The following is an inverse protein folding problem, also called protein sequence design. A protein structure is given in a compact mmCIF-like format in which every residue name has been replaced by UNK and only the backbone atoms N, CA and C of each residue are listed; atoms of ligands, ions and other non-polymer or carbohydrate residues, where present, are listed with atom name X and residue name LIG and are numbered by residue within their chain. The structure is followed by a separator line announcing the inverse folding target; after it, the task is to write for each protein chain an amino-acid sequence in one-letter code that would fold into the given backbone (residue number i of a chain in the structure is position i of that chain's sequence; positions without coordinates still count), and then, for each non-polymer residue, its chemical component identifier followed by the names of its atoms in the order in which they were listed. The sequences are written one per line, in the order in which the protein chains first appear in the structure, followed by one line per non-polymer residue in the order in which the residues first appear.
data_IF_882205730836
#
_entry.id   IF_882205730836
#
_cell.length_a   1.000
_cell.length_b   1.000
_cell.length_c   1.000
_cell.angle_alpha   90.00
_cell.angle_beta   90.00
_cell.angle_gamma   90.00
#
_symmetry.space_group_name_H-M   'P 1'
#
loop_
_entity.id
_entity.type
_entity.pdbx_description
1 polymer ?
#
# COMPACT_ATOMS: atom_id res chain seq x y z
N UNK A 1 1.33 -1.66 -20.86
CA UNK A 1 1.51 -1.32 -19.31
C UNK A 1 -0.61 -1.49 -18.79
N UNK A 2 -0.87 -0.14 -18.91
CA UNK A 2 -1.91 0.20 -18.51
C UNK A 2 -2.95 0.58 -19.51
N UNK A 3 -2.65 0.05 -21.25
CA UNK A 3 -3.78 -0.64 -21.77
C UNK A 3 -4.37 -2.01 -21.44
N UNK A 4 -5.36 -2.16 -20.67
CA UNK A 4 -6.24 -3.27 -20.78
C UNK A 4 -7.29 -3.73 -21.58
N UNK A 5 -7.59 -3.20 -22.47
CA UNK A 5 -8.39 -3.51 -23.71
C UNK A 5 -7.86 -5.01 -24.02
N UNK A 6 -8.51 -6.18 -23.93
CA UNK A 6 -9.00 -7.64 -24.00
C UNK A 6 -8.01 -8.37 -23.07
N UNK A 7 -7.92 -7.93 -22.40
CA UNK A 7 -7.85 -8.73 -20.59
C UNK A 7 -8.90 -8.67 -19.69
N UNK A 8 -8.95 -10.19 -19.08
CA UNK A 8 -10.19 -10.01 -17.82
C UNK A 8 -9.71 -9.50 -16.67
N UNK A 9 -8.32 -9.93 -16.68
CA UNK A 9 -7.50 -9.18 -14.71
C UNK A 9 -6.55 -8.81 -14.85
N UNK A 10 -5.66 -7.44 -14.00
CA UNK A 10 -4.06 -7.10 -14.40
C UNK A 10 -3.51 -7.90 -13.53
N UNK A 11 -2.14 -8.25 -13.98
CA UNK A 11 -1.50 -8.97 -12.93
C UNK A 11 -0.17 -8.04 -13.49
N UNK A 12 1.06 -7.53 -11.94
CA UNK A 12 2.09 -7.10 -12.16
C UNK A 12 3.45 -8.26 -11.77
N UNK A 13 4.46 -8.25 -12.06
CA UNK A 13 5.56 -8.65 -11.05
C UNK A 13 6.41 -7.51 -10.29
N UNK A 14 6.47 -7.65 -9.30
CA UNK A 14 7.48 -6.48 -8.57
C UNK A 14 8.49 -6.99 -7.55
N UNK A 15 9.45 -6.84 -7.46
CA UNK A 15 10.45 -7.11 -6.59
C UNK A 15 11.48 -5.69 -5.68
N UNK A 16 10.80 -4.47 -5.87
CA UNK A 16 11.17 -3.04 -5.60
C UNK A 16 10.40 -2.82 -4.01
N UNK A 17 10.84 -1.54 -3.71
CA UNK A 17 10.79 -1.54 -2.19
C UNK A 17 9.28 -1.35 -2.27
N UNK A 18 8.79 -1.57 -0.74
CA UNK A 18 7.47 -1.40 -0.46
C UNK A 18 6.22 0.09 -0.68
N UNK A 19 7.00 1.15 -0.32
CA UNK A 19 6.63 2.72 -0.94
C UNK A 19 6.54 2.98 -2.31
N UNK A 20 7.50 2.11 -3.40
CA UNK A 20 7.19 1.62 -4.85
C UNK A 20 6.30 1.12 -5.19
N UNK A 21 6.22 -0.15 -4.41
CA UNK A 21 4.99 -1.06 -4.83
C UNK A 21 3.82 -0.48 -4.67
N UNK A 22 3.38 -0.11 -3.96
CA UNK A 22 1.78 0.45 -3.73
C UNK A 22 1.35 1.28 -4.35
N UNK A 23 2.06 2.50 -4.88
CA UNK A 23 1.94 3.29 -6.33
C UNK A 23 2.07 2.65 -7.85
N UNK A 24 2.83 1.56 -8.13
CA UNK A 24 2.66 0.48 -8.92
C UNK A 24 1.58 -0.18 -9.05
N UNK A 25 1.01 -1.02 -7.73
CA UNK A 25 0.09 -1.79 -7.74
C UNK A 25 -0.99 -1.29 -7.80
N UNK A 26 -1.53 0.20 -7.71
CA UNK A 26 -2.90 1.00 -7.62
C UNK A 26 -2.35 1.60 -9.04
N UNK A 27 -1.69 1.77 -9.56
CA UNK A 27 -1.93 2.23 -11.41
C UNK A 27 -2.41 1.37 -12.07
N UNK A 28 -2.61 -0.08 -11.87
CA UNK A 28 -3.48 -1.15 -12.35
C UNK A 28 -4.47 -1.57 -11.67
N UNK A 29 -5.27 -0.52 -11.01
CA UNK A 29 -6.44 -1.20 -10.49
C UNK A 29 -7.83 -0.20 -11.44
N UNK A 30 -8.46 -1.46 -12.27
CA UNK A 30 -9.08 -0.76 -13.53
C UNK A 30 -10.94 -1.83 -12.35
N UNK A 31 -11.11 -1.67 -11.42
CA UNK A 31 -12.35 -2.28 -10.35
C UNK A 31 -13.61 -1.50 -11.43
N UNK A 32 -13.69 -0.32 -11.76
CA UNK A 32 -14.36 0.72 -12.38
C UNK A 32 -15.08 -0.13 -13.48
N UNK A 33 -14.18 -0.97 -14.21
CA UNK A 33 -14.42 -1.65 -15.60
C UNK A 33 -15.43 -3.10 -15.18
N UNK A 34 -14.81 -3.53 -13.52
CA UNK A 34 -15.57 -4.74 -13.68
C UNK A 34 -13.64 -6.21 -13.75
N UNK A 35 -12.80 -5.05 -14.16
CA UNK A 35 -11.47 -5.63 -14.17
C UNK A 35 -10.45 -5.83 -12.68
N UNK A 36 -10.60 -7.27 -12.36
CA UNK A 36 -9.55 -6.93 -10.97
C UNK A 36 -8.04 -7.18 -11.37
N UNK A 37 -7.51 -6.91 -10.44
CA UNK A 37 -6.22 -6.41 -10.35
C UNK A 37 -4.88 -7.55 -9.20
N UNK A 38 -3.64 -7.83 -9.54
CA UNK A 38 -3.31 -8.89 -8.60
C UNK A 38 -1.66 -8.41 -8.59
N UNK A 39 -1.09 -9.01 -7.56
CA UNK A 39 0.33 -9.02 -7.74
C UNK A 39 0.66 -10.65 -7.70
N UNK A 40 1.52 -10.73 -8.85
CA UNK A 40 1.55 -12.53 -9.06
C UNK A 40 2.96 -12.84 -9.02
N UNK A 41 3.83 -11.64 -8.63
CA UNK A 41 5.08 -12.06 -8.19
C UNK A 41 5.72 -11.30 -7.25
N UNK A 42 6.06 -11.45 -5.99
CA UNK A 42 7.05 -10.31 -5.01
C UNK A 42 7.58 -11.27 -4.36
N UNK A 43 8.66 -10.66 -3.73
CA UNK A 43 9.10 -11.30 -2.60
C UNK A 43 10.81 -11.16 -2.73
N UNK A 44 11.27 -11.95 -1.49
CA UNK A 44 12.79 -12.34 -1.66
C UNK A 44 13.45 -10.68 -1.44
N UNK A 45 12.88 -9.77 -1.98
CA UNK A 45 13.76 -7.95 -2.65
C UNK A 45 14.71 -8.14 -0.83
N UNK A 46 14.80 -8.36 0.26
CA UNK A 46 15.87 -8.08 1.22
C UNK A 46 16.76 -9.13 1.68
N UNK A 47 16.19 -9.85 1.33
CA UNK A 47 17.56 -11.28 1.69
C UNK A 47 18.27 -11.10 0.16
N UNK A 48 17.74 -10.65 -1.10
CA UNK A 48 18.38 -10.53 -2.08
C UNK A 48 19.26 -9.32 -2.66
N UNK A 49 18.84 -8.34 -1.74
CA UNK A 49 19.55 -6.85 -1.72
C UNK A 49 20.61 -7.26 -0.78
N UNK A 50 20.52 -7.87 0.49
CA UNK A 50 21.83 -8.30 1.59
C UNK A 50 22.65 -9.05 0.76
N UNK A 51 22.04 -10.33 -0.26
CA UNK A 51 23.08 -11.09 -0.64
C UNK A 51 23.96 -10.26 -1.98
N UNK A 52 23.35 -9.06 -2.21
CA UNK A 52 24.14 -8.36 -3.75
C UNK A 52 25.83 -7.55 -2.77
N UNK A 53 24.88 -7.25 -1.00
CA UNK A 53 25.63 -6.64 -0.24
C UNK A 53 26.91 -7.47 0.41
N UNK A 54 26.90 -8.95 -0.19
CA UNK A 54 27.89 -10.19 0.46
C UNK A 54 27.48 -10.32 1.99
N UNK A 55 25.98 -9.74 2.28
CA UNK A 55 25.75 -10.51 3.40
C UNK A 55 25.00 -11.85 3.31
N UNK A 56 25.32 -12.82 4.62
CA UNK A 56 25.23 -13.92 4.85
C UNK A 56 23.92 -14.18 4.97
N UNK A 57 23.03 -15.25 5.34
CA UNK A 57 21.58 -15.41 5.91
C UNK A 57 20.77 -15.01 5.51
N UNK A 58 19.04 -15.10 6.05
CA UNK A 58 17.86 -14.75 5.91
C UNK A 58 17.79 -13.35 6.89
N UNK A 59 17.97 -12.24 6.38
CA UNK A 59 17.23 -10.93 7.36
C UNK A 59 16.02 -11.28 7.61
N UNK A 60 15.15 -12.44 8.32
CA UNK A 60 14.19 -12.57 8.85
C UNK A 60 13.39 -11.65 8.74
N UNK A 61 13.60 -10.48 9.79
CA UNK A 61 12.89 -9.42 10.71
C UNK A 61 12.16 -8.48 9.69
N UNK A 62 13.52 -7.94 8.44
CA UNK A 62 12.74 -7.00 7.27
C UNK A 62 12.37 -7.52 6.33
N UNK A 63 12.62 -9.17 6.19
CA UNK A 63 11.60 -10.03 5.13
C UNK A 63 10.37 -10.53 5.76
N UNK A 64 10.04 -10.45 7.11
CA UNK A 64 8.83 -10.64 7.28
C UNK A 64 8.09 -9.14 7.20
N UNK A 65 8.77 -8.05 7.70
CA UNK A 65 8.21 -6.12 7.43
C UNK A 65 7.62 -6.12 6.01
N UNK A 66 8.60 -7.09 5.18
CA UNK A 66 8.51 -6.70 3.54
C UNK A 66 7.17 -7.43 3.42
N UNK A 67 6.90 -8.79 3.64
CA UNK A 67 5.51 -9.36 3.25
C UNK A 67 4.59 -9.17 4.12
N UNK A 68 4.57 -8.84 5.26
CA UNK A 68 3.13 -8.34 5.88
C UNK A 68 2.67 -6.78 5.32
N UNK A 69 3.93 -5.77 5.02
CA UNK A 69 3.37 -4.88 4.43
C UNK A 69 2.42 -4.80 2.97
N UNK A 70 3.21 -5.60 2.31
CA UNK A 70 3.03 -6.14 1.08
C UNK A 70 1.56 -6.70 1.12
N UNK A 71 0.84 -7.36 2.22
CA UNK A 71 -0.34 -8.24 2.28
C UNK A 71 -1.01 -7.00 2.56
N UNK A 72 -0.86 -6.55 3.26
CA UNK A 72 -1.87 -5.11 3.95
C UNK A 72 -2.03 -3.94 2.73
N UNK A 73 -1.03 -3.74 2.16
CA UNK A 73 -1.13 -2.94 0.75
C UNK A 73 -2.35 -3.50 -0.60
N UNK A 74 -1.84 -4.44 -0.18
CA UNK A 74 -2.67 -5.50 -1.63
C UNK A 74 -4.36 -5.23 -0.53
N UNK A 75 -4.62 -6.00 0.35
CA UNK A 75 -5.72 -6.24 0.65
C UNK A 75 -6.54 -4.96 0.82
N UNK A 76 -5.38 -4.01 1.12
CA UNK A 76 -6.61 -2.60 1.52
C UNK A 76 -6.45 -1.84 0.41
N UNK A 77 -6.01 -1.56 -0.51
CA UNK A 77 -6.28 -1.81 -2.07
C UNK A 77 -7.51 -2.54 -2.48
N UNK A 78 -7.95 -3.80 -2.54
CA UNK A 78 -8.49 -4.50 -3.08
C UNK A 78 -8.24 -5.47 -4.01
N UNK A 79 -7.22 -5.82 -3.91
CA UNK A 79 -6.18 -6.92 -5.16
C UNK A 79 -6.98 -8.41 -5.09
N UNK A 80 -7.00 -8.80 -5.85
CA UNK A 80 -7.36 -10.21 -6.08
C UNK A 80 -6.61 -11.37 -5.03
N UNK A 81 -5.69 -11.09 -5.61
CA UNK A 81 -4.43 -12.10 -4.64
C UNK A 81 -3.24 -11.51 -4.86
N UNK A 82 -1.91 -12.09 -4.09
CA UNK A 82 -0.85 -11.88 -4.55
C UNK A 82 -0.57 -13.11 -4.01
N UNK A 83 0.40 -13.45 -5.01
CA UNK A 83 1.92 -14.64 -5.06
C UNK A 83 3.18 -14.19 -5.06
N UNK A 84 3.57 -14.75 -3.61
CA UNK A 84 5.50 -14.67 -3.58
C UNK A 84 6.41 -15.51 -4.56
N UNK A 85 7.35 -14.76 -5.12
CA UNK A 85 8.23 -15.62 -5.67
C UNK A 85 9.49 -15.71 -4.97
N UNK A 86 9.84 -17.04 -4.42
CA UNK A 86 9.06 -18.29 -4.81
C UNK A 86 8.90 -19.48 -3.70
N UNK A 87 8.57 -20.28 -3.54
CA UNK A 87 7.95 -21.12 -3.10
C UNK A 87 9.48 -21.94 -2.08
N UNK A 88 10.65 -22.03 -2.53
CA UNK A 88 11.99 -23.06 -2.06
C UNK A 88 13.21 -21.61 -2.63
N UNK A 89 14.08 -21.89 -2.38
CA UNK A 89 15.58 -21.90 -2.72
C UNK A 89 16.09 -22.42 -4.10
N UNK A 90 16.31 -22.49 -4.74
CA UNK A 90 16.76 -22.94 -5.84
C UNK A 90 18.20 -24.10 -5.60
N UNK A 91 18.82 -25.48 -5.45
CA UNK A 91 19.73 -25.64 -5.09
C UNK A 91 20.85 -25.34 -5.95
N UNK A 92 20.93 -24.80 -7.08
CA UNK A 92 21.57 -24.35 -7.95
C UNK A 92 22.06 -23.04 -8.06
N UNK A 93 21.06 -22.21 -7.31
CA UNK A 93 21.55 -20.95 -7.08
C UNK A 93 22.06 -19.99 -5.59
N UNK A 94 23.04 -19.47 -5.87
CA UNK A 94 23.43 -18.47 -4.66
C UNK A 94 22.24 -17.24 -4.12
N UNK A 95 21.10 -17.21 -4.81
CA UNK A 95 19.87 -16.18 -4.37
C UNK A 95 18.90 -17.19 -3.30
N UNK A 96 18.99 -16.09 -2.13
CA UNK A 96 17.98 -16.78 -1.28
C UNK A 96 16.74 -16.09 -1.87
N UNK A 97 16.10 -17.75 -3.12
CA UNK A 97 14.79 -16.68 -3.32
C UNK A 97 12.98 -17.09 -2.73
N UNK A 98 13.64 -18.35 -1.66
CA UNK A 98 12.23 -19.33 -1.16
C UNK A 98 12.16 -18.46 -0.57
N UNK A 99 10.55 -18.57 0.64
CA UNK A 99 10.40 -18.78 1.62
C UNK A 99 10.35 -20.07 2.07
N UNK A 100 10.80 -21.04 1.85
CA UNK A 100 11.28 -22.15 2.24
C UNK A 100 13.21 -22.14 1.51
N UNK A 101 14.48 -22.91 2.47
CA UNK A 101 14.70 -23.35 2.25
C UNK A 101 14.74 -24.27 1.32
N UNK A 102 16.17 -24.67 0.36
CA UNK A 102 16.19 -25.39 -0.59
C UNK A 102 15.61 -27.03 -0.09
N UNK A 103 15.96 -27.26 0.87
CA UNK A 103 15.14 -28.71 1.44
C UNK A 103 13.91 -28.59 1.82
N UNK A 104 13.46 -27.35 1.18
CA UNK A 104 11.89 -27.05 2.53
C UNK A 104 11.65 -27.22 3.76
N UNK A 105 12.92 -26.75 4.77
CA UNK A 105 12.90 -26.36 5.71
C UNK A 105 12.24 -24.72 5.82
N UNK A 106 11.26 -24.91 6.42
CA UNK A 106 10.67 -23.09 6.53
C UNK A 106 11.64 -22.01 7.29
N UNK A 107 11.58 -20.75 6.38
CA UNK A 107 11.82 -19.99 6.79
C UNK A 107 10.99 -19.05 7.74
N UNK A 108 11.42 -18.25 8.98
CA UNK A 108 10.67 -17.28 9.27
C UNK A 108 9.78 -16.74 8.71
N UNK A 109 10.09 -15.89 7.92
CA UNK A 109 8.51 -15.48 6.58
C UNK A 109 7.76 -16.34 6.13
N UNK A 110 7.66 -17.47 6.03
CA UNK A 110 6.75 -18.30 5.85
C UNK A 110 5.55 -18.16 6.66
N UNK A 111 6.07 -18.71 8.06
CA UNK A 111 5.46 -18.81 9.20
C UNK A 111 4.50 -17.23 9.25
N UNK A 112 5.00 -16.41 9.34
CA UNK A 112 4.30 -14.94 9.34
C UNK A 112 3.43 -14.49 8.13
N UNK A 113 4.27 -15.33 7.05
CA UNK A 113 3.15 -14.76 5.94
C UNK A 113 2.01 -15.72 5.66
N UNK A 114 2.24 -17.34 6.01
CA UNK A 114 1.09 -18.09 6.55
C UNK A 114 -0.36 -17.47 7.58
N UNK A 115 0.21 -16.74 8.73
CA UNK A 115 -0.35 -16.05 9.64
C UNK A 115 -1.49 -15.24 9.32
N UNK A 116 -0.54 -14.35 8.60
CA UNK A 116 -1.31 -13.14 7.55
C UNK A 116 -2.44 -13.41 6.66
N UNK A 117 -2.45 -14.80 5.48
CA UNK A 117 -3.62 -15.41 4.72
C UNK A 117 -4.41 -15.55 5.64
N UNK A 118 -3.69 -16.57 6.95
CA UNK A 118 -5.44 -16.96 7.92
C UNK A 118 -5.94 -15.69 8.36
N UNK A 119 -5.40 -14.72 9.01
CA UNK A 119 -5.74 -13.75 9.59
C UNK A 119 -7.03 -12.78 8.36
N UNK A 120 -6.35 -12.28 6.79
CA UNK A 120 -7.41 -12.16 5.85
C UNK A 120 -8.58 -13.44 5.10
N UNK A 121 -8.42 -14.42 5.63
CA UNK A 121 -9.22 -15.81 5.09
C UNK A 121 -10.89 -15.43 4.97
N UNK A 122 -11.54 -14.85 6.31
CA UNK A 122 -12.65 -14.24 5.75
C UNK A 122 -12.81 -13.01 5.55
N UNK A 123 -12.10 -12.27 5.60
CA UNK A 123 -12.23 -11.16 4.44
C UNK A 123 -12.94 -11.57 2.84
N UNK A 124 -13.69 -11.15 2.71
CA UNK A 124 -14.62 -10.71 1.52
C UNK A 124 -14.48 -9.17 0.96
N UNK A 125 -13.47 -8.83 0.08
CA UNK A 125 -13.55 -7.79 -0.17
C UNK A 125 -15.09 -7.40 -1.47
N UNK A 126 -15.62 -6.19 -1.27
CA UNK A 126 -16.07 -5.71 -2.07
C UNK A 126 -15.80 -4.16 -2.72
N UNK A 127 -15.76 -4.13 -4.00
CA UNK A 127 -15.89 -2.55 -4.82
C UNK A 127 -16.93 -1.74 -4.42
N UNK A 128 -16.54 -0.51 -3.84
CA UNK A 128 -17.06 0.52 -4.10
C UNK A 128 -16.96 1.02 -4.91
N UNK A 129 -17.62 2.38 -5.84
CA UNK A 129 -16.89 3.29 -6.52
C UNK A 129 -16.28 3.84 -5.65
N UNK A 130 -15.01 4.69 -5.72
CA UNK A 130 -14.60 6.07 -5.15
C UNK A 130 -15.32 7.33 -5.78
N UNK A 131 -14.97 8.33 -5.00
CA UNK A 131 -15.71 9.42 -5.62
C UNK A 131 -14.30 10.65 -6.18
N UNK A 132 -13.02 10.35 -6.39
CA UNK A 132 -12.15 10.75 -6.60
C UNK A 132 -11.35 9.24 -7.21
N UNK A 133 -10.98 10.38 -8.95
CA UNK A 133 -10.12 9.44 -9.65
C UNK A 133 -8.62 10.21 -10.12
N UNK A 134 -7.73 9.11 -10.07
CA UNK A 134 -6.58 9.71 -10.59
C UNK A 134 -6.41 9.34 -12.00
N UNK A 135 -6.25 10.23 -13.14
CA UNK A 135 -6.48 10.36 -14.77
C UNK A 135 -4.91 10.36 -14.92
N UNK A 136 -4.63 9.03 -15.52
CA UNK A 136 -3.57 8.49 -16.00
C UNK A 136 -3.15 9.67 -17.78
N UNK A 137 -2.11 10.19 -18.16
CA UNK A 137 -2.03 11.09 -18.78
C UNK A 137 -2.12 10.07 -19.97
N UNK A 138 -2.46 9.65 -20.80
CA UNK A 138 -2.28 8.33 -22.06
C UNK A 138 -1.26 8.88 -23.39
N UNK A 139 -1.58 10.67 -23.63
CA UNK A 139 -0.61 11.30 -24.48
C UNK A 139 0.39 11.57 -24.24
N UNK A 140 1.03 11.81 -22.79
CA UNK A 140 2.38 12.30 -22.23
C UNK A 140 2.94 11.35 -21.91
N UNK A 141 2.40 10.28 -21.95
CA UNK A 141 3.46 8.94 -21.24
C UNK A 141 4.47 8.09 -22.20
N UNK A 142 4.11 8.34 -23.66
CA UNK A 142 4.88 7.82 -24.55
C UNK A 142 5.81 8.69 -24.98
N UNK A 143 7.42 8.51 -25.58
CA UNK A 143 8.38 9.05 -25.68
C UNK A 143 9.55 9.56 -25.19
N UNK A 144 10.22 10.49 -25.49
CA UNK A 144 11.54 11.08 -24.57
C UNK A 144 11.12 11.25 -22.99
N UNK A 145 11.97 10.95 -22.31
CA UNK A 145 12.07 10.85 -20.67
C UNK A 145 10.32 9.79 -20.25
N UNK A 146 9.94 9.12 -21.13
CA UNK A 146 8.94 7.70 -20.62
C UNK A 146 9.62 7.35 -18.70
N UNK A 147 10.42 7.01 -18.79
CA UNK A 147 10.72 6.02 -17.45
C UNK A 147 11.06 7.66 -16.32
N UNK A 148 10.45 8.51 -16.40
CA UNK A 148 10.52 9.59 -15.69
C UNK A 148 8.85 9.83 -15.58
N UNK A 149 8.41 10.12 -16.48
CA UNK A 149 7.23 10.42 -16.88
C UNK A 149 6.44 9.27 -15.68
N UNK A 150 6.58 7.60 -16.08
CA UNK A 150 6.21 6.69 -14.99
C UNK A 150 6.10 6.66 -13.84
N UNK A 151 7.43 7.04 -13.43
CA UNK A 151 7.94 7.23 -12.06
C UNK A 151 7.03 8.50 -11.74
N UNK A 152 7.11 9.59 -12.02
CA UNK A 152 6.23 10.72 -12.01
C UNK A 152 4.52 10.31 -11.67
N UNK A 153 3.95 9.47 -12.56
CA UNK A 153 2.39 9.10 -12.29
C UNK A 153 2.85 8.22 -11.01
N UNK A 154 3.50 7.19 -10.75
CA UNK A 154 3.10 6.03 -9.61
C UNK A 154 3.43 6.98 -8.50
N UNK A 155 4.77 8.00 -8.31
CA UNK A 155 4.55 9.22 -7.61
C UNK A 155 3.16 9.93 -7.16
N UNK A 156 2.35 10.03 -8.07
CA UNK A 156 1.01 10.73 -8.17
C UNK A 156 -0.42 9.78 -7.24
N UNK A 157 0.18 8.65 -7.56
CA UNK A 157 -0.72 7.87 -7.01
C UNK A 157 -0.38 7.50 -5.09
N UNK A 158 1.18 7.22 -5.15
CA UNK A 158 1.54 7.57 -4.37
C UNK A 158 1.45 8.48 -2.55
N UNK A 159 1.26 9.77 -3.09
CA UNK A 159 0.79 10.44 -2.55
C UNK A 159 -0.46 10.64 -2.01
N UNK A 160 -1.93 10.13 -2.85
CA UNK A 160 -2.91 9.92 -2.73
C UNK A 160 -3.26 8.76 -1.92
N UNK A 161 -2.43 7.60 -2.00
CA UNK A 161 -2.77 6.64 -0.72
C UNK A 161 -1.80 7.17 0.07
N UNK A 162 -1.17 8.07 0.77
CA UNK A 162 -0.47 8.17 1.69
C UNK A 162 -1.05 9.68 2.29
N UNK A 163 -2.19 10.15 1.44
CA UNK A 163 -3.09 10.84 2.26
C UNK A 163 -4.64 10.27 3.07
N UNK A 164 -4.39 8.70 2.66
CA UNK A 164 -5.14 7.83 3.02
C UNK A 164 -7.22 8.59 2.37
N UNK A 165 -6.82 8.49 1.72
CA UNK A 165 -8.26 9.24 0.26
C UNK A 165 -8.79 7.56 -0.67
N UNK A 166 -9.38 7.41 -0.44
CA UNK A 166 -10.20 6.34 -1.23
C UNK A 166 -10.46 6.79 -2.77
N UNK A 167 -9.46 6.13 -3.60
CA UNK A 167 -9.51 6.91 -5.36
C UNK A 167 -9.90 5.41 -6.11
N UNK A 168 -10.15 5.75 -7.38
CA UNK A 168 -9.88 4.90 -8.75
C UNK A 168 -8.92 5.45 -9.20
N UNK A 169 -8.65 4.08 -10.30
CA UNK A 169 -7.55 4.57 -11.41
C UNK A 169 -8.11 4.44 -13.16
N UNK A 170 -7.79 5.87 -13.45
CA UNK A 170 -8.81 6.00 -15.15
C UNK A 170 -7.56 6.35 -15.84
N UNK A 171 -7.96 5.61 -17.31
CA UNK A 171 -7.19 6.29 -18.54
C UNK A 171 -7.68 7.49 -18.76
N UNK A 172 -6.93 8.32 -19.40
CA UNK A 172 -7.73 9.67 -20.61
C UNK A 172 -8.60 9.39 -21.73
N UNK A 173 -8.37 7.58 -21.93
CA UNK A 173 -8.70 7.13 -22.94
C UNK A 173 -10.29 6.87 -22.38
N UNK A 174 -10.43 6.33 -21.33
CA UNK A 174 -11.87 6.13 -20.59
C UNK A 174 -12.33 6.71 -19.92
N UNK A 175 -12.27 7.94 -19.90
CA UNK A 175 -13.03 9.30 -19.51
C UNK A 175 -14.80 9.02 -19.27
N UNK A 176 -15.01 8.74 -20.47
CA UNK A 176 -16.51 8.47 -21.03
C UNK A 176 -17.14 6.94 -20.46
N UNK A 177 -15.80 6.44 -19.54
CA UNK A 177 -16.49 5.27 -18.31
C UNK A 177 -16.81 5.81 -17.10
N UNK A 178 -16.37 7.18 -16.61
CA UNK A 178 -16.07 7.56 -14.95
C UNK A 178 -17.41 7.08 -14.64
N UNK A 179 -17.49 6.27 -13.46
CA UNK A 179 -18.61 6.12 -12.32
C UNK A 179 -18.98 7.31 -12.24
N UNK A 180 -21.24 7.12 -11.93
CA UNK A 180 -21.83 8.32 -11.74
C UNK A 180 -21.00 8.24 -10.21
N UNK A 181 -20.73 7.93 -9.69
CA UNK A 181 -20.07 8.49 -8.21
C UNK A 181 -19.32 9.14 -8.36
N UNK A 182 -17.86 9.47 -9.39
CA UNK A 182 -17.24 10.24 -9.48
C UNK A 182 -17.26 11.96 -9.51
N UNK A 183 -16.70 12.54 -8.40
CA UNK A 183 -16.83 13.65 -8.26
C UNK A 183 -15.66 14.42 -8.02
N UNK A 184 -14.95 13.62 -8.08
CA UNK A 184 -13.07 14.80 -8.33
C UNK A 184 -12.10 13.86 -9.15
N UNK A 185 -11.57 14.79 -9.82
CA UNK A 185 -10.49 14.26 -10.20
C UNK A 185 -8.97 14.91 -10.42
N UNK A 186 -8.04 13.87 -9.65
CA UNK A 186 -5.95 14.28 -10.34
C UNK A 186 -5.53 13.88 -11.65
N UNK A 187 -5.44 15.01 -12.56
CA UNK A 187 -4.93 14.70 -13.89
C UNK A 187 -3.53 15.29 -13.55
N UNK A 188 -2.82 14.19 -13.34
CA UNK A 188 -1.11 14.28 -13.12
C UNK A 188 -0.78 14.74 -14.48
N UNK A 189 0.43 15.70 -14.56
CA UNK A 189 1.29 15.74 -15.86
C UNK A 189 0.63 15.65 -17.16
N UNK A 190 -0.68 16.58 -16.77
CA UNK A 190 -1.52 16.89 -17.91
C UNK A 190 -1.57 17.61 -19.03
N UNK A 191 -0.10 17.82 -19.80
CA UNK A 191 0.64 18.68 -20.48
C UNK A 191 0.17 18.34 -21.99
N UNK A 192 -0.23 17.13 -22.57
CA UNK A 192 -0.44 17.04 -23.77
C UNK A 192 -1.57 16.20 -24.11
N UNK A 193 -2.43 16.79 -23.29
CA UNK A 193 -3.81 15.78 -23.79
C UNK A 193 -4.41 16.06 -24.89
N UNK A 194 -5.02 14.76 -25.45
CA UNK A 194 -5.86 14.69 -26.58
C UNK A 194 -6.90 16.17 -26.74
N UNK A 195 -7.45 16.35 -27.57
CA UNK A 195 -8.60 17.21 -27.81
C UNK A 195 -10.12 16.41 -27.14
N UNK A 196 -10.05 15.45 -27.22
CA UNK A 196 -11.08 14.61 -26.55
C UNK A 196 -11.18 14.25 -25.34
N UNK A 197 -9.96 13.66 -24.82
CA UNK A 197 -9.69 13.46 -23.23
C UNK A 197 -10.31 15.10 -22.68
N UNK A 198 -9.53 16.27 -23.17
CA UNK A 198 -9.62 17.23 -22.66
C UNK A 198 -11.05 18.07 -22.89
N UNK A 199 -11.73 17.69 -23.54
CA UNK A 199 -13.27 17.55 -23.90
C UNK A 199 -14.00 17.25 -23.02
N UNK A 200 -13.64 16.00 -22.74
CA UNK A 200 -14.47 15.21 -21.75
C UNK A 200 -14.38 15.33 -20.09
N UNK A 201 -12.90 16.40 -19.95
CA UNK A 201 -12.84 16.83 -19.04
C UNK A 201 -13.50 18.36 -18.36
N UNK A 202 -13.88 19.10 -19.46
CA UNK A 202 -14.36 20.44 -19.61
C UNK A 202 -15.60 19.20 -19.23
N UNK A 203 -16.46 18.60 -19.67
CA UNK A 203 -17.77 18.57 -19.50
C UNK A 203 -17.85 17.58 -18.09
N UNK A 204 -16.92 17.12 -17.53
CA UNK A 204 -16.99 16.62 -16.22
C UNK A 204 -17.03 18.06 -15.01
N UNK A 205 -16.16 18.96 -15.75
CA UNK A 205 -16.08 20.25 -14.86
C UNK A 205 -17.92 20.78 -15.10
N UNK A 206 -18.16 20.82 -16.15
CA UNK A 206 -19.64 21.79 -16.54
C UNK A 206 -20.84 20.87 -15.72
N UNK A 207 -20.43 19.87 -15.08
CA UNK A 207 -21.20 18.63 -14.61
C UNK A 207 -21.29 19.23 -13.04
N UNK A 208 -20.12 19.48 -12.87
CA UNK A 208 -20.21 20.27 -11.03
C UNK A 208 -18.32 19.44 -10.65
N UNK A 209 -18.23 18.42 -11.54
CA UNK A 209 -16.90 17.67 -11.22
C UNK A 209 -16.01 19.29 -11.05
N UNK A 210 -14.65 18.27 -10.07
CA UNK A 210 -13.46 19.33 -9.27
C UNK A 210 -12.22 18.33 -9.44
N UNK A 211 -11.84 19.08 -10.57
CA UNK A 211 -10.29 18.71 -11.00
C UNK A 211 -8.52 19.87 -10.67
N UNK A 212 -8.14 18.52 -10.23
CA UNK A 212 -6.65 19.29 -10.37
C UNK A 212 -5.92 18.55 -11.22
N UNK A 213 -5.23 19.82 -11.89
CA UNK A 213 -4.40 19.45 -13.34
C UNK A 213 -3.53 20.17 -12.72
N UNK A 214 -2.10 19.15 -12.70
CA UNK A 214 -0.41 19.63 -13.13
C UNK A 214 0.19 19.79 -14.24
N UNK A 215 1.01 20.48 -14.84
CA UNK A 215 1.60 20.68 -16.51
C UNK A 215 0.65 21.57 -17.00
N UNK A 216 0.95 21.93 -17.81
CA UNK A 216 0.43 22.78 -19.11
C UNK A 216 -0.31 22.29 -20.07
N UNK A 217 -1.74 22.51 -20.43
CA UNK A 217 -2.66 21.69 -20.93
C UNK A 217 -2.53 22.68 -22.42
N UNK A 218 -1.44 23.61 -22.58
CA UNK A 218 -1.69 24.11 -24.09
C UNK A 218 -1.35 23.53 -24.77
N UNK A 219 -0.23 22.27 -24.87
CA UNK A 219 0.93 21.91 -25.35
C UNK A 219 -0.59 20.54 -26.47
N UNK A 220 -0.37 20.19 -27.76
CA UNK A 220 -0.96 19.13 -28.75
C UNK A 220 0.16 18.18 -28.22
N UNK A 221 -0.69 17.22 -28.67
CA UNK A 221 0.00 15.50 -28.53
C UNK A 221 1.53 15.06 -29.28
N UNK A 222 2.16 16.22 -30.12
CA UNK A 222 3.19 16.53 -30.61
C UNK A 222 4.43 17.30 -29.59
N UNK A 223 3.62 17.53 -28.59
CA UNK A 223 3.95 19.02 -27.81
C UNK A 223 4.57 19.81 -28.30
N UNK A 224 4.10 20.62 -29.25
CA UNK A 224 3.78 21.80 -29.59
C UNK A 224 2.79 23.17 -28.43
N UNK A 225 3.24 23.78 -28.41
CA UNK A 225 1.87 24.75 -27.76
C UNK A 225 1.05 25.47 -28.62
N UNK A 226 -0.02 24.90 -29.27
CA UNK A 226 -1.16 25.38 -30.30
C UNK A 226 -2.34 25.41 -29.74
N UNK A 227 -2.50 24.94 -28.42
CA UNK A 227 -3.54 24.73 -27.66
C UNK A 227 -4.01 26.02 -26.80
N UNK A 228 -3.78 27.19 -27.17
CA UNK A 228 -3.33 28.23 -25.83
C UNK A 228 -4.72 28.38 -25.49
N UNK A 229 -5.83 28.59 -26.21
CA UNK A 229 -7.04 28.82 -25.82
C UNK A 229 -7.73 27.96 -24.49
N UNK A 230 -7.18 26.71 -24.26
CA UNK A 230 -7.52 25.38 -23.03
C UNK A 230 -7.51 26.07 -21.82
N UNK A 231 -6.44 27.23 -21.13
CA UNK A 231 -6.84 27.75 -20.12
C UNK A 231 -7.68 28.60 -19.97
N UNK A 232 -8.16 29.33 -20.42
CA UNK A 232 -9.52 30.15 -20.80
C UNK A 232 -10.65 29.45 -20.80
N UNK A 233 -10.62 28.32 -21.19
CA UNK A 233 -12.20 27.13 -21.27
C UNK A 233 -12.06 26.59 -20.38
N UNK A 234 -11.11 26.75 -19.30
CA UNK A 234 -10.98 25.98 -17.44
C UNK A 234 -11.08 27.25 -16.53
N UNK A 235 -11.23 28.41 -16.80
CA UNK A 235 -11.41 29.69 -16.45
C UNK A 235 -10.60 29.78 -15.78
N UNK A 236 -9.44 29.89 -16.00
CA UNK A 236 -8.19 30.54 -15.73
C UNK A 236 -6.84 31.25 -16.54
N UNK A 237 -6.38 32.18 -15.52
CA UNK A 237 -5.69 33.38 -16.26
C UNK A 237 -4.28 32.74 -16.89
N UNK A 238 -4.38 32.48 -18.33
CA UNK A 238 -2.67 32.33 -18.73
C UNK A 238 -1.39 33.11 -18.46
N UNK A 239 -0.43 32.50 -17.32
CA UNK A 239 0.78 33.08 -17.46
C UNK A 239 1.62 33.36 -19.07
N UNK A 240 2.35 34.39 -19.32
CA UNK A 240 3.10 34.49 -20.55
C UNK A 240 4.37 33.77 -20.43
N UNK A 241 5.17 33.18 -20.98
CA UNK A 241 4.74 32.06 -22.12
C UNK A 241 4.50 31.01 -21.63
N UNK A 242 4.14 30.36 -22.66
CA UNK A 242 4.16 28.33 -22.06
C UNK A 242 5.60 27.95 -22.24
N UNK A 243 5.80 27.45 -20.99
CA UNK A 243 7.39 26.62 -21.32
C UNK A 243 7.08 25.22 -21.43
N UNK A 244 8.06 24.73 -22.16
CA UNK A 244 7.97 23.10 -22.66
C UNK A 244 8.32 22.07 -21.03
N UNK A 245 8.02 20.90 -21.42
CA UNK A 245 7.04 20.46 -20.44
C UNK A 245 8.77 19.56 -19.17
N UNK A 246 9.89 19.89 -20.17
CA UNK A 246 11.14 19.22 -19.36
C UNK A 246 12.18 20.30 -19.41
N UNK A 247 11.78 21.41 -19.74
CA UNK A 247 12.73 22.78 -19.55
C UNK A 247 12.94 22.53 -18.47
N UNK A 248 12.08 22.66 -17.49
CA UNK A 248 11.89 23.25 -15.84
C UNK A 248 12.53 21.80 -14.97
N UNK A 249 13.32 22.03 -14.32
CA UNK A 249 14.49 20.78 -13.47
C UNK A 249 14.10 20.92 -11.75
N UNK A 250 13.47 22.11 -11.55
CA UNK A 250 13.60 22.22 -10.22
C UNK A 250 12.09 22.73 -9.90
N UNK A 251 11.60 22.70 -8.53
CA UNK A 251 10.63 23.09 -8.22
C UNK A 251 10.61 24.25 -7.75
N UNK A 252 9.64 25.21 -7.99
CA UNK A 252 9.52 26.77 -7.44
C UNK A 252 9.92 26.68 -5.75
N UNK A 253 10.25 27.83 -4.84
CA UNK A 253 10.39 27.98 -3.26
C UNK A 253 9.29 27.46 -2.94
N UNK A 254 7.82 28.39 -3.36
CA UNK A 254 6.72 28.10 -3.13
C UNK A 254 5.57 27.82 -4.21
N UNK A 255 5.11 26.75 -3.75
CA UNK A 255 4.32 25.64 -4.50
C UNK A 255 2.67 26.50 -4.21
N UNK A 256 1.70 26.55 -5.06
CA UNK A 256 0.47 26.76 -5.02
C UNK A 256 -0.08 26.41 -6.59
N UNK A 257 -1.60 25.79 -6.23
CA UNK A 257 -2.20 26.05 -6.95
C UNK A 257 -2.78 27.00 -7.39
N UNK A 258 -2.92 27.30 -8.78
CA UNK A 258 -4.30 28.50 -8.95
C UNK A 258 -6.00 27.97 -9.23
N UNK A 259 -6.66 28.89 -9.03
CA UNK A 259 -7.80 28.31 -8.92
C UNK A 259 -8.92 29.14 -10.07
N UNK A 260 -9.88 28.42 -11.12
CA UNK A 260 -10.75 29.00 -11.58
C UNK A 260 -11.15 30.14 -10.87
N UNK A 261 -12.32 30.73 -11.79
CA UNK A 261 -13.07 31.74 -11.18
C UNK A 261 -14.22 31.18 -10.67
N UNK A 262 -15.08 30.07 -10.45
CA UNK A 262 -15.94 29.28 -10.12
C UNK A 262 -15.65 27.86 -8.90
N UNK A 263 -13.93 28.01 -8.75
CA UNK A 263 -13.52 27.24 -7.58
C UNK A 263 -13.51 25.67 -8.50
N UNK A 264 -13.90 25.17 -9.51
CA UNK A 264 -13.45 23.86 -9.94
C UNK A 264 -12.50 23.41 -10.24
N UNK A 265 -11.38 24.27 -11.10
CA UNK A 265 -10.45 24.00 -11.09
C UNK A 265 -8.86 24.34 -10.26
N UNK A 266 -8.28 23.18 -10.19
CA UNK A 266 -6.80 23.82 -9.32
C UNK A 266 -5.60 23.44 -10.36
N UNK A 267 -5.21 24.55 -10.83
CA UNK A 267 -4.13 24.15 -11.51
C UNK A 267 -2.51 24.87 -11.28
N UNK A 268 -1.52 23.98 -11.29
CA UNK A 268 -0.30 23.85 -11.23
C UNK A 268 0.44 24.07 -12.63
N UNK A 269 0.94 25.01 -13.33
CA UNK A 269 1.38 24.82 -14.59
C UNK A 269 3.13 24.05 -14.24
N UNK A 270 3.74 23.80 -13.65
CA UNK A 270 4.80 22.88 -13.38
C UNK A 270 4.30 21.48 -13.41
N UNK A 271 4.65 20.80 -13.92
CA UNK A 271 5.06 19.20 -13.51
C UNK A 271 5.37 18.26 -12.29
N UNK A 272 4.45 19.45 -11.06
CA UNK A 272 5.04 18.75 -9.84
C UNK A 272 5.40 17.34 -9.92
N UNK A 273 5.27 16.33 -10.67
CA UNK A 273 5.37 15.09 -10.38
C UNK A 273 6.84 14.80 -10.78
N UNK A 274 7.41 15.55 -11.37
CA UNK A 274 8.72 15.35 -12.42
C UNK A 274 9.40 16.12 -11.32
N UNK A 275 9.00 17.42 -10.57
CA UNK A 275 9.82 17.65 -9.51
C UNK A 275 10.28 17.55 -8.25
N UNK A 276 9.20 16.92 -7.81
CA UNK A 276 9.03 16.73 -6.49
C UNK A 276 9.61 15.28 -6.40
N UNK A 277 11.17 15.25 -6.26
CA UNK A 277 11.72 13.99 -6.05
C UNK A 277 12.05 13.31 -4.70
N UNK A 278 11.24 14.18 -3.62
CA UNK A 278 11.10 13.92 -1.96
C UNK A 278 9.97 13.33 -1.91
N UNK A 279 8.77 14.20 -2.53
CA UNK A 279 7.37 13.84 -2.10
C UNK A 279 6.97 14.59 -0.79
N UNK A 280 7.60 15.57 -0.63
CA UNK A 280 7.11 16.75 0.81
C UNK A 280 6.27 17.32 -0.11
N UNK A 281 6.52 18.18 -0.94
CA UNK A 281 5.27 19.17 -1.85
C UNK A 281 4.02 18.42 -2.31
N UNK A 282 4.03 17.74 -3.22
CA UNK A 282 3.18 17.34 -4.14
C UNK A 282 2.21 16.45 -3.07
N UNK A 283 2.46 15.80 -2.18
CA UNK A 283 1.39 15.25 -0.82
C UNK A 283 0.32 15.87 -0.57
N UNK A 284 1.31 17.31 -0.03
CA UNK A 284 0.57 18.27 0.60
C UNK A 284 -0.35 19.38 -0.34
N UNK A 285 0.04 19.27 -1.81
CA UNK A 285 -0.59 19.94 -2.69
C UNK A 285 -1.62 18.67 -2.95
N UNK A 286 -1.86 17.82 -2.88
CA UNK A 286 -3.41 17.05 -3.33
C UNK A 286 -3.71 16.93 -2.14
N UNK A 287 -3.84 16.97 -0.66
CA UNK A 287 -4.32 16.80 0.60
C UNK A 287 -5.09 17.88 0.26
N UNK A 288 -4.28 19.26 0.09
CA UNK A 288 -4.68 21.02 0.11
C UNK A 288 -6.06 20.70 -0.67
N UNK A 289 -6.08 20.06 -2.19
CA UNK A 289 -6.87 20.10 -2.87
C UNK A 289 -8.09 19.22 -2.59
N UNK A 290 -8.03 18.24 -1.68
CA UNK A 290 -9.13 17.22 -1.87
C UNK A 290 -9.53 17.82 -0.26
N UNK A 291 -9.37 18.31 0.48
CA UNK A 291 -9.41 19.22 1.84
C UNK A 291 -10.32 20.35 1.42
N UNK A 292 -10.03 21.16 0.52
CA UNK A 292 -9.86 22.21 0.58
C UNK A 292 -11.12 22.47 -0.61
N UNK A 293 -10.77 22.06 -1.29
CA UNK A 293 -10.91 22.26 -3.32
C UNK A 293 -12.14 20.90 -3.63
N UNK A 294 -12.61 19.66 -2.58
CA UNK A 294 -13.26 18.70 -2.88
C UNK A 294 -14.55 18.52 -1.90
N UNK A 295 -15.57 17.66 -1.50
CA UNK A 295 -16.31 17.30 -0.72
C UNK A 295 -16.15 15.61 -0.87
N UNK A 296 -14.81 15.30 -1.20
CA UNK A 296 -13.98 14.19 -1.48
C UNK A 296 -13.67 13.47 0.31
N UNK A 297 -14.16 13.08 0.96
CA UNK A 297 -14.29 12.35 2.50
C UNK A 297 -12.87 11.14 2.32
N UNK A 298 -11.91 11.40 2.81
CA UNK A 298 -10.65 10.75 3.34
C UNK A 298 -10.87 10.25 4.61
N UNK A 299 -9.83 8.98 4.68
CA UNK A 299 -10.25 8.61 5.92
C UNK A 299 -8.96 9.29 6.93
N UNK A 300 -9.66 10.06 7.79
CA UNK A 300 -9.14 10.91 9.07
C UNK A 300 -8.01 9.22 9.78
N UNK A 301 -6.55 9.90 9.78
CA UNK A 301 -5.56 9.00 11.08
C UNK A 301 -5.10 9.88 11.40
N UNK A 302 -4.63 9.70 12.93
CA UNK A 302 -4.00 10.28 13.91
C UNK A 302 -2.68 9.58 14.12
N UNK A 303 -1.60 9.80 13.74
CA UNK A 303 -0.90 11.28 13.47
C UNK A 303 -1.36 11.13 11.95
N UNK A 304 -1.82 12.32 11.06
CA UNK A 304 -1.86 12.43 10.13
C UNK A 304 -0.65 13.26 8.73
N UNK A 305 0.23 12.49 9.04
CA UNK A 305 1.54 13.06 8.96
C UNK A 305 2.00 12.05 7.54
N UNK A 306 1.28 11.41 6.80
CA UNK A 306 1.64 10.39 5.61
C UNK A 306 2.31 9.31 6.26
N UNK A 307 2.79 9.18 7.53
CA UNK A 307 3.69 7.84 7.78
C UNK A 307 2.63 6.87 7.80
N UNK A 308 1.50 6.92 7.86
CA UNK A 308 0.48 6.03 8.65
C UNK A 308 -0.22 5.54 7.34
N UNK A 309 -0.58 4.55 6.37
CA UNK A 309 -0.89 4.10 5.40
C UNK A 309 -2.14 3.63 5.65
N UNK A 310 -3.15 3.97 5.41
CA UNK A 310 -4.74 3.03 5.94
C UNK A 310 -5.55 3.13 5.13
N UNK A 311 -6.40 1.78 5.09
CA UNK A 311 -7.25 1.89 3.94
C UNK A 311 -8.50 1.05 4.66
N UNK A 312 -9.33 1.84 4.61
CA UNK A 312 -11.37 1.18 4.68
C UNK A 312 -11.82 0.14 3.30
N UNK A 313 -11.56 -0.91 3.70
CA UNK A 313 -11.97 -1.80 2.80
C UNK A 313 -13.66 -2.29 3.16
N UNK A 314 -14.46 -2.34 2.30
CA UNK A 314 -15.72 -2.53 2.36
C UNK A 314 -15.46 -4.35 1.84
N UNK A 315 -16.36 -5.05 2.96
CA UNK A 315 -16.51 -6.47 2.56
C UNK A 315 -18.12 -6.80 2.71
N UNK A 316 -18.24 -7.59 1.97
CA UNK A 316 -19.39 -8.55 2.27
C UNK A 316 -20.28 -8.51 3.41
N UNK A 317 -19.69 -9.03 4.12
CA UNK A 317 -19.80 -8.95 5.83
C UNK A 317 -19.31 -7.46 6.89
N UNK A 318 -19.39 -6.08 6.48
CA UNK A 318 -18.93 -5.40 7.13
C UNK A 318 -18.02 -4.49 6.85
N UNK A 319 -16.90 -4.45 7.70
CA UNK A 319 -15.49 -3.69 6.79
C UNK A 319 -14.32 -4.32 7.34
N UNK A 320 -13.43 -3.90 6.23
CA UNK A 320 -12.04 -4.29 7.54
C UNK A 320 -11.03 -2.58 7.17
N UNK A 321 -10.59 -2.73 8.33
CA UNK A 321 -9.22 -1.51 8.55
C UNK A 321 -7.81 -2.40 8.03
N UNK A 322 -6.98 -1.87 7.07
CA UNK A 322 -5.78 -2.59 6.91
C UNK A 322 -4.58 -1.03 6.90
N UNK A 323 -3.64 -0.97 7.69
CA UNK A 323 -2.66 -0.20 7.96
C UNK A 323 -1.25 -0.67 8.00
N UNK A 324 -0.59 0.16 7.42
CA UNK A 324 1.13 0.28 7.76
C UNK A 324 1.95 1.50 8.16
N UNK A 325 2.84 1.04 9.52
CA UNK A 325 3.53 2.84 9.91
C UNK A 325 4.53 2.11 9.49
N UNK A 326 4.97 3.39 8.30
CA UNK A 326 6.39 3.27 7.69
C UNK A 326 7.35 4.42 8.73
N UNK A 327 6.78 4.56 9.45
CA UNK A 327 7.43 5.32 10.14
C UNK A 327 8.79 4.31 10.55
N UNK A 328 10.03 5.01 11.25
CA UNK A 328 11.22 4.23 12.15
C UNK A 328 10.47 4.43 13.21
N UNK A 329 9.72 4.88 13.72
CA UNK A 329 9.01 4.99 15.17
C UNK A 329 8.07 4.23 15.53
N UNK A 330 7.72 3.94 16.92
CA UNK A 330 6.06 3.34 16.93
C UNK A 330 5.13 3.98 17.02
N UNK A 331 3.89 3.91 16.42
CA UNK A 331 2.88 5.14 16.97
C UNK A 331 1.70 4.75 16.92
N UNK A 332 0.96 5.43 17.81
CA UNK A 332 -0.43 5.73 18.40
C UNK A 332 -1.48 5.88 17.05
N UNK A 333 -2.25 4.91 16.91
CA UNK A 333 -2.87 5.11 15.35
C UNK A 333 -3.98 5.27 16.48
N UNK A 334 -4.98 6.59 15.64
CA UNK A 334 -6.77 6.32 16.18
C UNK A 334 -7.18 6.89 14.94
N UNK A 335 -8.00 5.44 14.53
CA UNK A 335 -8.84 6.37 13.42
C UNK A 335 -10.76 6.41 14.05
N UNK A 336 -11.11 7.57 13.87
CA UNK A 336 -12.25 7.70 14.60
C UNK A 336 -13.43 7.19 13.74
N UNK A 337 -14.19 7.26 14.33
CA UNK A 337 -15.60 6.16 13.92
C UNK A 337 -16.48 6.53 12.59
N UNK A 338 -16.36 5.99 11.90
CA UNK A 338 -17.78 6.79 10.62
C UNK A 338 -18.50 5.76 10.18
N UNK A 339 -19.51 5.91 9.66
CA UNK A 339 -20.31 4.99 9.32
C UNK A 339 -20.35 3.85 10.57
N UNK A 340 -20.49 3.07 9.66
CA UNK A 340 -20.26 1.13 10.28
C UNK A 340 -19.11 0.94 11.13
N UNK A 341 -18.01 1.72 11.03
CA UNK A 341 -16.68 0.95 11.25
C UNK A 341 -16.61 2.10 12.69
N UNK A 342 -16.32 1.07 13.95
CA UNK A 342 -16.22 1.79 15.16
C UNK A 342 -15.01 2.23 15.35
N UNK A 343 -14.56 3.92 16.34
CA UNK A 343 -13.16 4.01 16.83
C UNK A 343 -12.19 2.96 16.61
N UNK A 344 -11.00 3.11 16.01
CA UNK A 344 -10.06 1.89 16.53
C UNK A 344 -8.45 2.74 17.50
N UNK A 345 -8.12 2.54 18.16
CA UNK A 345 -6.97 2.89 18.79
C UNK A 345 -5.85 1.63 18.66
N UNK A 346 -4.74 2.03 18.29
CA UNK A 346 -4.08 0.70 18.22
C UNK A 346 -2.59 1.37 18.13
N UNK A 347 -1.20 0.69 19.15
CA UNK A 347 -0.24 0.80 19.07
C UNK A 347 0.83 -0.20 18.21
N UNK A 348 0.96 0.50 17.08
CA UNK A 348 1.86 -0.06 15.75
C UNK A 348 2.96 0.36 15.84
N UNK A 349 4.07 -0.74 15.85
CA UNK A 349 5.53 -0.51 15.96
C UNK A 349 5.60 0.02 14.46
N UNK A 350 7.26 0.30 14.37
CA UNK A 350 8.13 0.47 13.07
C UNK A 350 7.61 -0.18 12.43
N UNK A 351 7.63 0.15 11.31
CA UNK A 351 7.53 -0.57 10.02
C UNK A 351 6.66 -2.02 10.29
N UNK A 352 5.84 -2.44 11.05
CA UNK A 352 4.44 -3.34 11.34
C UNK A 352 3.35 -2.88 10.79
N UNK A 353 2.38 -3.34 11.05
CA UNK A 353 1.05 -3.29 10.44
C UNK A 353 0.03 -3.93 11.29
N UNK A 354 -1.36 -3.09 10.84
CA UNK A 354 -2.43 -2.90 11.58
C UNK A 354 -3.34 -3.64 10.73
N UNK A 355 -3.95 -4.52 11.23
CA UNK A 355 -5.52 -5.11 10.51
C UNK A 355 -6.70 -5.52 11.78
N UNK A 356 -7.69 -5.20 10.97
CA UNK A 356 -9.21 -4.78 12.06
C UNK A 356 -10.40 -5.29 10.99
N UNK A 357 -10.82 -6.54 11.26
CA UNK A 357 -12.22 -6.65 10.75
C UNK A 357 -13.47 -6.51 11.42
N UNK A 358 -14.19 -6.23 11.43
CA UNK A 358 -15.81 -6.03 11.79
C UNK A 358 -16.69 -6.32 10.85
N UNK A 359 -17.73 -7.42 11.52
CA UNK A 359 -18.66 -7.31 10.57
C UNK A 359 -19.95 -6.50 10.62
N UNK A 360 -21.02 -7.21 9.82
CA UNK A 360 -21.80 -6.31 9.74
C UNK A 360 -23.01 -5.77 11.21
N UNK A 361 -22.80 -6.51 12.28
CA UNK A 361 -22.87 -6.12 13.56
C UNK A 361 -22.25 -5.29 14.44
N UNK A 362 -21.11 -4.79 14.07
CA UNK A 362 -20.22 -4.62 14.72
C UNK A 362 -19.01 -4.77 15.45
N UNK A 363 -19.07 -6.62 15.21
CA UNK A 363 -18.55 -7.26 16.29
C UNK A 363 -16.83 -7.50 15.76
N UNK A 364 -16.04 -7.46 16.70
CA UNK A 364 -14.80 -7.53 15.61
C UNK A 364 -14.41 -9.07 15.56
N UNK A 365 -14.10 -9.54 14.37
CA UNK A 365 -14.01 -11.17 13.75
C UNK A 365 -12.69 -11.35 13.76
N UNK A 366 -11.81 -10.21 13.46
CA UNK A 366 -10.28 -10.65 12.96
C UNK A 366 -9.37 -9.15 13.26
N UNK A 367 -8.57 -9.46 13.93
CA UNK A 367 -7.54 -8.33 14.80
C UNK A 367 -5.76 -8.21 14.52
N UNK A 368 -4.99 -7.75 14.36
CA UNK A 368 -3.73 -7.69 14.23
C UNK A 368 -3.28 -6.45 14.81
N UNK A 369 -2.56 -6.30 16.09
CA UNK A 369 -1.83 -5.49 16.45
C UNK A 369 -0.25 -5.45 17.50
N UNK A 370 0.60 -4.68 17.31
CA UNK A 370 1.21 -4.93 18.35
C UNK A 370 1.93 -4.21 20.06
N UNK A 371 1.23 -3.29 19.92
CA UNK A 371 1.05 -2.55 21.39
C UNK A 371 -0.20 -2.22 22.17
N UNK A 372 -1.45 -2.74 21.77
CA UNK A 372 -2.64 -3.14 22.40
C UNK A 372 -3.51 -2.74 21.16
N UNK A 373 -4.81 -3.26 21.25
CA UNK A 373 -5.67 -2.46 20.38
C UNK A 373 -7.11 -2.30 21.12
N UNK A 374 -7.67 -1.54 20.85
CA UNK A 374 -9.06 -0.90 21.41
C UNK A 374 -10.01 -0.48 19.77
N UNK A 375 -11.38 -1.51 20.59
CA UNK A 375 -12.35 -1.23 18.99
C UNK A 375 -13.32 -0.58 19.79
N UNK A 376 -13.64 0.73 19.44
CA UNK A 376 -15.17 0.82 19.76
C UNK A 376 -15.13 1.20 21.90
N UNK A 377 -13.81 1.43 22.01
CA UNK A 377 -13.31 1.94 23.42
C UNK A 377 -13.33 0.30 23.96
N UNK A 378 -13.91 -0.56 23.35
CA UNK A 378 -13.42 -1.78 24.19
C UNK A 378 -11.79 -2.68 23.80
N UNK A 379 -11.20 -3.36 24.74
CA UNK A 379 -9.87 -3.91 24.58
C UNK A 379 -10.37 -5.24 23.52
N UNK A 380 -9.35 -5.34 22.69
CA UNK A 380 -9.23 -6.32 21.34
C UNK A 380 -7.88 -6.90 21.86
N UNK A 381 -7.02 -6.12 21.66
CA UNK A 381 -5.48 -6.78 22.24
C UNK A 381 -4.86 -6.09 23.37
N UNK A 382 -4.52 -6.75 24.40
CA UNK A 382 -3.58 -6.01 25.18
C UNK A 382 -2.01 -5.87 24.85
N UNK A 383 -1.97 -4.42 25.72
CA UNK A 383 -0.58 -4.17 25.56
C UNK A 383 1.00 -4.83 25.62
N UNK A 384 1.71 -4.95 24.80
CA UNK A 384 2.99 -5.85 25.32
C UNK A 384 3.03 -6.86 24.41
N UNK A 385 2.29 -6.99 23.25
CA UNK A 385 2.66 -8.66 22.67
C UNK A 385 2.04 -8.45 21.09
N UNK A 386 3.01 -9.15 20.20
CA UNK A 386 2.64 -9.08 18.64
C UNK A 386 1.87 -10.13 18.23
N UNK A 387 0.40 -9.44 18.49
CA UNK A 387 -0.61 -10.64 18.52
C UNK A 387 -1.74 -10.79 17.37
N UNK A 388 -2.01 -11.73 16.81
CA UNK A 388 -3.06 -11.87 15.90
C UNK A 388 -4.33 -12.50 16.35
N UNK A 389 -5.36 -12.51 16.01
CA UNK A 389 -6.99 -13.18 16.78
C UNK A 389 -7.47 -13.21 15.60
N UNK A 390 -8.18 -14.24 15.10
CA UNK A 390 -9.57 -14.32 14.20
C UNK A 390 -10.50 -15.68 15.14
N UNK A 391 -11.54 -15.29 14.59
CA UNK A 391 -12.51 -16.09 15.05
C UNK A 391 -12.75 -16.60 13.48
N UNK A 392 -12.89 -18.32 13.48
CA UNK A 392 -13.35 -18.88 12.12
C UNK A 392 -14.42 -19.27 11.66
N UNK A 393 -15.47 -18.84 13.29
CA UNK A 393 -17.17 -18.82 13.55
C UNK A 393 -17.48 -17.74 13.43
N UNK A 394 -16.99 -16.99 13.10
CA UNK A 394 -17.48 -15.07 12.46
C UNK A 394 -17.79 -14.19 14.43
N UNK A 395 -17.96 -14.99 15.41
CA UNK A 395 -17.98 -14.96 16.29
C UNK A 395 -17.13 -13.67 16.69
N UNK A 396 -17.58 -12.56 17.48
CA UNK A 396 -16.72 -11.50 18.43
C UNK A 396 -15.32 -11.90 18.94
N UNK A 397 -14.32 -11.65 18.51
CA UNK A 397 -12.70 -12.37 19.29
C UNK A 397 -12.97 -11.38 20.77
N UNK A 398 -13.56 -11.27 21.31
CA UNK A 398 -13.44 -10.26 22.74
C UNK A 398 -14.25 -11.18 23.37
N UNK A 399 -15.77 -11.81 23.13
CA UNK A 399 -16.27 -12.95 23.93
C UNK A 399 -15.25 -14.13 23.72
N UNK A 400 -14.48 -14.73 22.72
CA UNK A 400 -13.76 -15.98 22.72
C UNK A 400 -12.33 -15.77 23.66
N UNK A 401 -12.27 -14.81 23.45
CA UNK A 401 -11.13 -14.77 24.24
C UNK A 401 -11.36 -14.52 26.28
N UNK A 402 -12.53 -14.11 26.03
CA UNK A 402 -12.99 -14.43 27.63
C UNK A 402 -13.42 -15.94 28.15
N UNK A 403 -13.83 -16.36 27.17
CA UNK A 403 -13.83 -18.35 27.41
C UNK A 403 -12.37 -18.70 27.32
N UNK A 404 -11.50 -18.55 26.34
CA UNK A 404 -10.15 -19.17 26.46
C UNK A 404 -9.10 -19.24 27.61
N UNK A 405 -9.88 -17.86 28.61
CA UNK A 405 -9.25 -17.36 30.23
C UNK A 405 -10.02 -18.08 31.49
N UNK A 406 -11.09 -18.22 30.90
CA UNK A 406 -12.11 -18.96 32.03
C UNK A 406 -11.64 -20.59 32.03
N UNK A 407 -10.69 -21.37 31.32
CA UNK A 407 -10.69 -22.55 30.69
C UNK A 407 -11.71 -23.39 30.46
N UNK A 408 -12.97 -22.74 30.43
CA UNK A 408 -14.07 -23.73 30.24
C UNK A 408 -14.85 -23.90 28.76
N UNK A 409 -13.61 -22.96 28.11
CA UNK A 409 -14.73 -23.24 26.28
C UNK A 409 -13.76 -24.22 25.53
N UNK A 410 -14.20 -25.30 25.11
CA UNK A 410 -13.29 -25.70 23.47
C UNK A 410 -13.85 -24.39 22.77
N UNK A 411 -12.51 -23.62 22.26
CA UNK A 411 -12.65 -22.45 21.88
C UNK A 411 -12.08 -22.41 20.29
N UNK A 412 -12.74 -22.26 19.05
CA UNK A 412 -12.23 -21.91 17.95
C UNK A 412 -11.88 -20.73 17.52
N UNK A 413 -10.78 -20.08 18.22
CA UNK A 413 -9.87 -18.70 18.47
C UNK A 413 -8.68 -19.10 17.85
N UNK A 414 -8.38 -19.22 16.97
CA UNK A 414 -6.33 -19.05 16.91
C UNK A 414 -5.94 -17.81 17.59
N UNK A 415 -4.71 -17.56 18.38
CA UNK A 415 -4.08 -16.68 19.21
C UNK A 415 -2.79 -16.98 18.11
N UNK A 416 -2.56 -16.07 17.33
CA UNK A 416 -1.22 -16.76 16.45
C UNK A 416 -0.47 -15.46 16.86
N UNK A 417 1.23 -15.76 17.04
CA UNK A 417 2.00 -14.78 17.28
C UNK A 417 2.23 -14.28 15.75
N UNK A 418 2.11 -12.83 15.45
CA UNK A 418 2.60 -12.51 14.02
C UNK A 418 3.74 -12.41 14.05
N UNK A 419 5.20 -12.11 15.31
CA UNK A 419 6.41 -12.77 15.27
C UNK A 419 6.36 -13.72 16.32
N UNK A 420 7.11 -14.92 16.00
CA UNK A 420 8.13 -15.66 17.31
C UNK A 420 9.14 -14.82 17.44
N UNK A 421 9.32 -14.12 18.29
CA UNK A 421 10.62 -13.78 18.72
C UNK A 421 11.00 -15.12 19.72
N UNK A 422 12.12 -15.64 18.78
CA UNK A 422 13.03 -16.38 19.54
C UNK A 422 13.80 -15.98 20.76
N UNK A 423 13.12 -15.83 21.83
CA UNK A 423 13.95 -15.18 22.88
C UNK A 423 14.56 -16.65 23.25
N UNK A 424 15.80 -17.09 22.97
CA UNK A 424 16.74 -17.85 23.44
C UNK A 424 16.45 -17.82 25.04
N UNK A 425 15.77 -18.47 25.47
CA UNK A 425 15.95 -19.25 26.97
C UNK A 425 17.14 -19.64 27.20
N UNK A 426 18.55 -19.09 27.17
CA UNK A 426 19.84 -19.81 28.09
C UNK A 426 19.55 -20.62 28.80
N UNK A 427 19.07 -22.29 28.56
CA UNK A 427 19.47 -22.94 29.01
C UNK A 427 19.96 -23.64 29.74
N UNK A 428 20.40 -22.52 30.71
CA UNK A 428 22.23 -22.91 31.57
C UNK A 428 21.56 -24.58 32.05
N UNK A 429 22.57 -25.26 31.12
CA UNK A 429 23.12 -26.37 31.53
C UNK A 429 23.90 -26.39 33.42
N UNK A 430 23.56 -26.24 34.33
CA UNK A 430 24.18 -26.80 35.73
C UNK A 430 24.71 -28.60 35.31
N UNK A 431 25.41 -28.56 35.21
CA UNK A 431 26.32 -30.22 35.73
C UNK A 431 26.17 -29.99 36.80
N UNK A 432 24.99 -30.81 37.56
CA UNK A 432 25.53 -31.61 38.75
C UNK A 432 26.97 -32.33 38.95
N UNK A 433 27.29 -32.19 40.05
CA UNK A 433 28.56 -32.89 40.19
C UNK A 433 28.96 -34.44 40.33
N UNK A 434 29.77 -34.96 39.52
CA UNK A 434 30.27 -36.46 40.49
C UNK A 434 30.48 -37.48 39.83
N UNK A 435 31.31 -38.06 39.20
CA UNK A 435 32.42 -39.35 39.72
C UNK A 435 33.43 -38.83 38.78
N UNK A 436 34.77 -39.07 38.81
CA UNK A 436 36.09 -39.30 38.67
C UNK A 436 36.27 -40.92 38.00
N UNK A 437 36.65 -41.40 36.93
CA UNK A 437 37.21 -42.46 36.82
C UNK A 437 38.53 -41.98 35.37
N UNK A 438 39.82 -42.40 35.63
CA UNK A 438 40.75 -41.98 35.02
C UNK A 438 40.94 -42.86 33.83
N UNK A 439 41.58 -42.01 32.72
CA UNK A 439 42.34 -42.15 31.63
C UNK A 439 42.82 -43.58 30.79
N UNK A 440 42.84 -43.47 29.62
CA UNK A 440 43.81 -44.31 28.92
C UNK A 440 44.28 -43.34 27.51
N UNK A 441 45.39 -42.70 27.59
CA UNK A 441 45.74 -42.63 26.16
C UNK A 441 45.79 -43.44 25.12
N UNK A 442 45.42 -44.04 23.48
CA UNK A 442 46.17 -44.58 22.43
C UNK A 442 46.10 -43.94 21.60
N UNK A 443 47.00 -43.46 20.90
CA UNK A 443 47.53 -42.94 19.04
C UNK A 443 47.10 -43.80 18.24
N UNK A 444 46.69 -43.44 16.62
CA UNK A 444 47.09 -43.82 15.65
C UNK A 444 46.02 -42.53 14.55
N UNK A 445 46.96 -42.46 13.47
CA UNK A 445 47.20 -41.69 12.80
C UNK A 445 46.51 -42.08 11.14
N UNK A 446 46.54 -41.48 9.94
CA UNK A 446 45.40 -41.37 9.24
C UNK A 446 45.70 -42.49 7.60
N UNK A 447 44.34 -42.54 6.59
CA UNK A 447 44.61 -42.72 5.93
C UNK A 447 43.85 -42.36 4.51
N UNK A 448 44.19 -41.59 3.55
CA UNK A 448 43.62 -41.38 2.67
C UNK A 448 42.88 -41.47 1.62
N UNK A 449 41.56 -40.30 0.99
CA UNK A 449 40.98 -40.12 -0.30
C UNK A 449 40.82 -41.46 -0.92
N UNK A 450 39.20 -41.52 -1.73
CA UNK A 450 39.14 -40.91 -3.04
C UNK A 450 37.87 -39.90 -3.39
#
# INVERSE_FOLDING_TARGET
MLDTTGIDFLNIHHYGAVDHLRGVLKMIDRRFEGKSFSLGEFGSRTAHAARNQGVWGDPAEASIQHYLAVGHYAIGMGASFIANWSWKDFRDCVFPWGVNHADLTPKPVLEAYRNMMLLFRTAEPRYEAPALYLVLPDSFRIGPETGRIHEGLRRSADWLISVNVPFGVINEGSLDRLPPEARALVWPLAVCPADVSFERVLRFIEQGGRVLLTGDPRFAEDRTPTRMARLEQLGLVAPAPAVPPFSVKALPQAVSFRTSRDGRVAWMPEPLELLDDRSETGREIYRRFIDESTNVERLRVTPDDGYTVTFEVALRDGRAVAAVNQSEEARQIVIPARGHLPEIRAGVAAGRTLYVQVNARGEVVAAAAQKGLTVGGAEVLKAGGDWAVLSLSGEDVRRLWRFYRSGRGRSVCVAMPVLRTWRAKSVNFVPASGHVLKSRRCRRRPVWRT
#
